data_IF_745262665587
#
_entry.id   IF_745262665587
#
_cell.length_a   1.000
_cell.length_b   1.000
_cell.length_c   1.000
_cell.angle_alpha   90.00
_cell.angle_beta   90.00
_cell.angle_gamma   90.00
#
_symmetry.space_group_name_H-M   'P 1'
#
loop_
_entity.id
_entity.type
_entity.pdbx_description
1 polymer ?
#
# COMPACT_ATOMS: atom_id res chain seq x y z
N UNK A 1 40.03 54.05 46.26
CA UNK A 1 40.05 53.50 45.28
C UNK A 1 40.03 51.95 45.35
N UNK A 2 39.11 51.56 44.47
CA UNK A 2 38.42 50.46 44.43
C UNK A 2 37.81 50.45 42.88
N UNK A 3 38.51 49.83 41.69
CA UNK A 3 37.21 49.78 40.67
C UNK A 3 37.11 48.31 40.88
N UNK A 4 35.61 47.76 40.50
CA UNK A 4 35.42 46.90 40.26
C UNK A 4 35.18 46.74 39.01
N UNK A 5 35.87 45.79 38.42
CA UNK A 5 35.29 45.16 36.62
C UNK A 5 35.12 44.37 36.29
N UNK A 6 33.60 44.56 35.92
CA UNK A 6 32.83 43.28 35.84
C UNK A 6 33.03 42.89 34.51
N UNK A 7 33.46 41.60 34.41
CA UNK A 7 33.66 40.72 33.49
C UNK A 7 32.57 40.14 32.70
N UNK A 8 32.23 40.53 31.64
CA UNK A 8 30.68 39.85 31.05
C UNK A 8 31.43 38.37 30.15
N UNK A 9 31.36 37.53 30.27
CA UNK A 9 31.25 36.30 30.16
C UNK A 9 30.29 35.72 28.91
N UNK A 10 30.56 36.19 27.66
CA UNK A 10 29.47 36.06 26.59
C UNK A 10 29.80 34.83 26.03
N UNK A 11 29.24 33.61 26.65
CA UNK A 11 28.90 32.42 26.09
C UNK A 11 28.25 32.09 24.58
N UNK A 12 28.99 32.00 23.54
CA UNK A 12 28.54 31.60 22.42
C UNK A 12 28.48 30.52 22.02
N UNK A 13 27.19 30.02 21.95
CA UNK A 13 26.87 28.67 21.91
C UNK A 13 26.46 28.23 20.18
N UNK A 14 28.18 27.56 19.59
CA UNK A 14 27.54 27.57 18.55
C UNK A 14 26.91 26.49 18.24
N UNK A 15 25.62 26.28 18.05
CA UNK A 15 24.85 25.27 17.86
C UNK A 15 25.19 24.05 16.42
N UNK A 16 26.13 23.55 16.39
CA UNK A 16 25.80 22.64 14.90
C UNK A 16 24.80 21.99 14.88
N UNK A 17 23.55 22.61 13.79
CA UNK A 17 22.58 21.69 13.08
C UNK A 17 23.66 20.48 12.45
N UNK A 18 23.52 19.62 12.55
CA UNK A 18 23.44 18.09 11.86
C UNK A 18 22.46 18.31 10.84
N UNK A 19 22.76 19.02 9.96
CA UNK A 19 22.14 18.62 8.71
C UNK A 19 22.24 17.03 8.27
N UNK A 20 21.20 16.20 8.96
CA UNK A 20 20.38 14.93 8.77
C UNK A 20 20.06 14.65 6.89
N UNK A 21 21.17 14.71 6.22
CA UNK A 21 20.48 14.45 4.77
C UNK A 21 20.25 13.17 4.46
N UNK A 22 18.90 12.83 5.08
CA UNK A 22 18.09 11.70 4.80
C UNK A 22 18.09 11.06 3.16
N UNK A 23 18.75 10.20 3.26
CA UNK A 23 18.99 9.26 1.63
C UNK A 23 17.91 9.19 1.28
N UNK A 24 17.59 9.81 -0.06
CA UNK A 24 16.13 10.22 -0.97
C UNK A 24 15.61 8.60 -1.26
N UNK A 25 14.33 8.52 -0.97
CA UNK A 25 13.27 7.47 -0.67
C UNK A 25 13.36 6.55 -2.26
N UNK A 26 14.28 5.37 -2.30
CA UNK A 26 13.73 4.97 -3.54
C UNK A 26 12.20 4.33 -3.85
N UNK A 27 11.87 4.63 -5.51
CA UNK A 27 10.40 4.21 -5.39
C UNK A 27 10.95 2.62 -5.00
N UNK A 28 9.77 2.26 -4.50
CA UNK A 28 9.86 0.47 -4.50
C UNK A 28 8.34 0.14 -4.46
N UNK A 29 8.50 -0.71 -6.13
CA UNK A 29 7.63 -1.11 -7.37
C UNK A 29 6.43 -2.49 -6.48
N UNK A 30 5.59 -2.60 -6.50
CA UNK A 30 4.77 -3.34 -5.89
C UNK A 30 4.15 -3.77 -7.39
N UNK A 31 3.35 -3.16 -8.46
CA UNK A 31 3.28 -3.76 -9.73
C UNK A 31 3.32 -2.32 -10.72
N UNK A 32 4.21 -2.54 -11.31
CA UNK A 32 4.81 -1.58 -12.92
C UNK A 32 3.40 -2.46 -14.29
N UNK A 33 4.47 -3.68 -14.20
CA UNK A 33 3.93 -4.36 -15.65
C UNK A 33 3.88 -5.31 -15.48
N UNK A 34 3.48 -6.44 -16.32
CA UNK A 34 2.84 -7.94 -15.65
C UNK A 34 4.74 -8.58 -15.74
N UNK A 35 5.57 -8.34 -16.49
CA UNK A 35 6.95 -8.26 -17.19
C UNK A 35 8.28 -8.20 -16.06
N UNK A 36 7.77 -6.59 -15.76
CA UNK A 36 8.44 -6.33 -14.30
C UNK A 36 9.43 -6.98 -13.76
N UNK A 37 10.64 -6.67 -13.38
CA UNK A 37 11.42 -7.44 -12.49
C UNK A 37 11.77 -7.09 -11.41
N UNK A 38 11.11 -6.07 -11.06
CA UNK A 38 11.62 -5.40 -9.96
C UNK A 38 9.49 -5.01 -9.40
N UNK A 39 8.99 -5.83 -9.74
CA UNK A 39 7.79 -6.32 -9.37
C UNK A 39 8.12 -6.77 -7.78
N UNK A 40 7.26 -6.40 -6.52
CA UNK A 40 7.72 -6.88 -4.83
C UNK A 40 6.43 -7.04 -4.60
N UNK A 41 6.66 -8.14 -3.48
CA UNK A 41 5.30 -8.60 -2.94
C UNK A 41 4.55 -9.38 -3.78
N UNK A 42 3.69 -10.61 -3.74
CA UNK A 42 2.94 -11.46 -4.46
C UNK A 42 1.92 -11.60 -3.99
N UNK A 43 0.61 -11.25 -4.92
CA UNK A 43 -1.83 -11.68 -4.74
C UNK A 43 -1.66 -12.89 -4.53
N UNK A 44 -1.07 -13.09 -2.85
CA UNK A 44 -1.80 -14.85 -2.43
C UNK A 44 -2.27 -14.72 -1.32
N UNK A 45 -2.35 -13.32 -0.50
CA UNK A 45 -3.42 -13.31 0.68
C UNK A 45 -4.67 -13.19 0.15
N UNK A 46 -5.41 -14.57 -0.63
CA UNK A 46 -6.58 -14.22 -0.81
C UNK A 46 -7.67 -14.49 0.03
N UNK A 47 -8.79 -13.49 0.25
CA UNK A 47 -9.48 -13.80 1.92
C UNK A 47 -10.57 -13.85 1.11
N UNK A 48 -11.85 -13.98 2.49
CA UNK A 48 -13.33 -13.78 2.00
C UNK A 48 -13.52 -15.27 1.30
N UNK A 49 -14.88 -14.79 -0.07
CA UNK A 49 -15.05 -15.56 -0.71
C UNK A 49 -14.46 -15.15 -1.62
N UNK A 50 -13.08 -16.04 -1.45
CA UNK A 50 -12.04 -16.25 -2.33
C UNK A 50 -12.44 -16.98 -3.43
N UNK A 51 -13.44 -17.95 -3.68
CA UNK A 51 -13.98 -18.30 -4.82
C UNK A 51 -14.97 -17.69 -5.77
N UNK A 52 -15.02 -16.70 -5.86
CA UNK A 52 -15.89 -15.48 -6.15
C UNK A 52 -15.02 -14.61 -7.39
N UNK A 53 -13.78 -14.61 -7.08
CA UNK A 53 -12.56 -13.89 -7.17
C UNK A 53 -11.90 -14.24 -8.54
N UNK A 54 -11.72 -13.90 -9.69
CA UNK A 54 -10.58 -13.67 -10.67
C UNK A 54 -9.18 -13.14 -11.00
N UNK A 55 -8.51 -13.17 -11.24
CA UNK A 55 -7.10 -12.30 -10.96
C UNK A 55 -6.65 -12.55 -12.32
N UNK A 56 -6.01 -11.52 -13.09
CA UNK A 56 -5.55 -11.40 -14.22
C UNK A 56 -4.21 -10.50 -14.04
N UNK A 57 -2.97 -10.53 -13.87
CA UNK A 57 -1.82 -8.98 -13.73
C UNK A 57 -1.43 -9.40 -15.21
N UNK A 58 -2.23 -9.75 -16.23
CA UNK A 58 -1.48 -9.21 -17.95
C UNK A 58 -2.35 -9.04 -18.51
N UNK A 59 -3.75 -8.45 -18.04
CA UNK A 59 -4.73 -7.57 -18.51
C UNK A 59 -4.04 -6.52 -19.93
N UNK A 60 -4.28 -6.79 -20.97
CA UNK A 60 -4.08 -5.48 -22.04
C UNK A 60 -4.68 -4.45 -22.42
N UNK A 61 -6.38 -4.73 -21.54
CA UNK A 61 -6.58 -3.79 -22.52
C UNK A 61 -6.96 -2.35 -21.36
N UNK A 62 -6.72 -1.28 -21.71
CA UNK A 62 -6.95 0.13 -21.12
C UNK A 62 -6.04 0.21 -19.88
N UNK A 63 -4.72 -0.32 -19.58
CA UNK A 63 -4.17 -0.14 -18.84
C UNK A 63 -3.60 1.31 -18.84
N UNK A 64 -3.01 1.65 -17.59
CA UNK A 64 -3.51 3.59 -17.24
C UNK A 64 -1.80 3.24 -17.79
N UNK A 65 -0.86 2.52 -17.36
CA UNK A 65 0.46 2.87 -18.08
C UNK A 65 0.84 1.69 -19.08
N UNK A 66 2.23 1.64 -19.69
CA UNK A 66 2.85 0.50 -20.50
C UNK A 66 1.44 -0.45 -21.29
N UNK A 67 1.73 -1.56 -21.00
CA UNK A 67 1.21 -2.68 -21.83
C UNK A 67 -0.06 -3.42 -21.23
N UNK A 68 0.28 -3.50 -20.13
CA UNK A 68 -0.92 -4.56 -18.84
C UNK A 68 -0.84 -3.92 -17.59
N UNK A 69 -2.01 -4.08 -16.90
CA UNK A 69 -2.93 -4.08 -16.16
C UNK A 69 -3.49 -4.95 -14.76
N UNK A 70 -3.15 -4.71 -14.03
CA UNK A 70 -4.18 -5.94 -13.38
C UNK A 70 -5.97 -5.54 -13.30
N UNK A 71 -5.97 -6.69 -13.25
CA UNK A 71 -8.01 -6.75 -13.12
C UNK A 71 -8.42 -7.95 -12.61
N UNK A 72 -9.17 -7.67 -11.90
CA UNK A 72 -9.44 -8.43 -10.57
C UNK A 72 -11.68 -8.36 -11.25
N UNK A 73 -12.21 -9.87 -10.73
CA UNK A 73 -13.51 -9.49 -11.18
C UNK A 73 -14.08 -10.49 -9.57
N UNK A 74 -14.90 -9.86 -9.10
CA UNK A 74 -15.81 -10.29 -7.91
C UNK A 74 -17.14 -10.92 -8.56
N UNK A 75 -17.52 -12.29 -8.39
CA UNK A 75 -18.98 -12.32 -8.80
C UNK A 75 -20.03 -12.44 -7.17
N UNK A 76 -19.63 -11.99 -6.21
CA UNK A 76 -20.56 -11.93 -5.08
C UNK A 76 -21.38 -12.83 -4.40
N UNK A 77 -21.23 -14.30 -5.39
CA UNK A 77 -22.10 -15.28 -4.99
C UNK A 77 -21.73 -15.74 -3.33
N UNK A 78 -21.17 -15.35 -2.52
CA UNK A 78 -20.60 -15.53 -1.43
C UNK A 78 -20.42 -16.83 -1.18
N UNK A 79 -19.52 -17.75 -1.70
CA UNK A 79 -18.82 -19.10 -1.97
C UNK A 79 -18.77 -19.38 -0.56
N UNK A 80 -18.32 -18.71 0.18
CA UNK A 80 -17.46 -18.83 1.46
C UNK A 80 -18.41 -18.53 2.67
N UNK A 81 -19.40 -17.70 2.59
CA UNK A 81 -20.36 -17.03 3.12
C UNK A 81 -19.96 -16.04 3.93
N UNK A 82 -18.70 -15.69 3.46
CA UNK A 82 -18.17 -14.39 3.77
C UNK A 82 -19.08 -12.84 4.24
N UNK A 83 -19.25 -12.77 3.22
CA UNK A 83 -19.88 -11.62 2.44
C UNK A 83 -18.87 -10.39 2.14
N UNK A 84 -18.10 -10.48 1.82
CA UNK A 84 -16.64 -9.89 1.52
C UNK A 84 -15.49 -10.92 0.53
N UNK A 85 -14.49 -10.31 -0.12
CA UNK A 85 -13.49 -10.86 -0.22
C UNK A 85 -12.27 -9.92 -0.47
N UNK A 86 -11.13 -9.90 -0.73
CA UNK A 86 -9.85 -8.66 -0.54
C UNK A 86 -8.82 -9.89 -1.53
N UNK A 87 -8.04 -9.11 -1.65
CA UNK A 87 -6.45 -9.56 -1.48
C UNK A 87 -5.58 -8.99 -1.28
N UNK A 88 -4.67 -10.09 -0.42
CA UNK A 88 -2.83 -9.03 0.15
C UNK A 88 -1.92 -9.52 -0.53
N UNK A 89 -1.42 -8.44 -1.44
CA UNK A 89 0.06 -9.00 -1.76
C UNK A 89 1.11 -8.94 -0.39
N UNK A 90 1.66 -10.04 -0.38
CA UNK A 90 2.72 -10.61 0.60
C UNK A 90 3.48 -11.01 -0.23
N UNK A 91 5.00 -10.73 1.13
CA UNK A 91 5.96 -11.11 1.25
C UNK A 91 6.34 -12.19 2.27
N UNK A 92 6.94 -13.07 2.22
CA UNK A 92 6.88 -13.85 0.73
C UNK A 92 5.56 -14.22 0.68
N UNK A 93 5.01 -15.08 -0.27
CA UNK A 93 3.78 -15.71 -0.87
C UNK A 93 2.96 -15.93 0.43
N UNK A 94 1.87 -16.58 0.56
CA UNK A 94 1.10 -16.62 1.97
C UNK A 94 1.52 -16.44 3.44
N UNK A 95 2.40 -15.13 3.74
CA UNK A 95 3.09 -15.03 4.61
C UNK A 95 1.36 -14.33 5.14
N UNK A 96 1.13 -14.62 6.63
CA UNK A 96 0.13 -14.36 7.20
C UNK A 96 0.69 -14.25 8.65
N UNK A 97 2.01 -13.47 8.92
CA UNK A 97 2.49 -13.31 9.88
C UNK A 97 3.34 -14.45 10.46
N UNK A 98 3.24 -15.64 9.98
CA UNK A 98 3.97 -16.91 10.83
C UNK A 98 5.21 -17.12 9.64
N UNK A 99 6.02 -16.31 8.91
CA UNK A 99 7.51 -16.14 7.72
C UNK A 99 7.81 -15.02 8.17
N UNK A 100 9.64 -15.33 8.38
CA UNK A 100 10.20 -14.12 7.72
C UNK A 100 10.22 -13.88 6.70
N UNK A 101 10.48 -12.60 6.31
CA UNK A 101 9.95 -11.75 4.68
C UNK A 101 10.42 -10.23 5.48
N UNK A 102 8.99 -9.81 4.32
CA UNK A 102 8.64 -8.54 4.92
C UNK A 102 10.29 -7.46 4.33
N UNK A 103 9.64 -6.03 3.64
CA UNK A 103 10.54 -5.09 3.21
C UNK A 103 10.73 -3.90 4.75
N UNK A 104 12.13 -3.70 4.52
CA UNK A 104 12.37 -1.91 5.19
C UNK A 104 11.91 -1.03 3.73
N UNK A 105 10.52 -0.65 4.56
CA UNK A 105 10.40 0.89 3.69
C UNK A 105 10.59 2.19 4.21
N UNK A 106 11.26 2.05 5.28
CA UNK A 106 11.47 3.38 6.05
C UNK A 106 12.28 4.53 5.12
N UNK A 107 11.33 5.43 5.23
CA UNK A 107 11.91 6.75 4.45
C UNK A 107 10.94 6.80 3.29
N UNK A 108 9.70 5.62 2.96
CA UNK A 108 8.90 6.15 2.39
C UNK A 108 7.32 6.61 3.05
N UNK A 109 6.97 8.01 2.19
CA UNK A 109 6.31 8.66 2.98
C UNK A 109 4.46 8.49 2.26
N UNK A 110 4.72 8.15 1.67
CA UNK A 110 3.23 7.18 0.58
C UNK A 110 3.06 5.93 -0.29
N UNK A 111 2.03 5.08 -0.11
CA UNK A 111 1.99 4.43 -1.14
C UNK A 111 0.91 5.15 -2.56
N UNK A 112 1.37 4.73 -3.62
CA UNK A 112 0.39 5.84 -4.50
C UNK A 112 -0.06 4.21 -5.79
N UNK A 113 -1.11 4.32 -6.11
CA UNK A 113 -1.61 3.47 -6.59
C UNK A 113 -3.12 3.92 -7.98
N UNK A 114 -2.87 3.54 -9.24
CA UNK A 114 -3.82 3.85 -10.23
C UNK A 114 -4.79 2.72 -10.21
N UNK A 115 -6.16 2.74 -9.69
CA UNK A 115 -7.58 2.63 -10.09
C UNK A 115 -8.77 2.93 -10.59
N UNK A 116 -8.76 1.77 -11.31
CA UNK A 116 -10.59 2.10 -12.04
C UNK A 116 -11.37 1.07 -11.63
N UNK A 117 -12.98 1.31 -11.93
CA UNK A 117 -13.79 0.11 -11.98
C UNK A 117 -13.94 -0.07 -13.68
N UNK A 118 -14.87 -1.22 -13.67
CA UNK A 118 -15.15 -1.84 -15.23
C UNK A 118 -16.78 -0.99 -15.47
N UNK A 119 -17.56 -1.15 -14.10
CA UNK A 119 -19.02 -0.01 -14.66
C UNK A 119 -18.71 1.52 -14.06
N UNK A 120 -18.06 1.55 -13.28
CA UNK A 120 -18.06 2.78 -12.16
C UNK A 120 -18.99 2.26 -11.29
N UNK A 121 -18.99 2.97 -10.08
CA UNK A 121 -19.61 3.05 -8.58
C UNK A 121 -19.13 1.87 -7.84
N UNK A 122 -18.22 0.73 -8.25
CA UNK A 122 -17.69 0.22 -7.29
C UNK A 122 -17.13 0.36 -6.52
N UNK A 123 -17.94 -0.26 -4.94
CA UNK A 123 -17.37 0.58 -3.45
C UNK A 123 -16.34 -0.35 -2.89
N UNK A 124 -14.98 -0.29 -2.72
CA UNK A 124 -14.39 -0.56 -2.08
C UNK A 124 -13.94 -0.30 -1.11
N UNK A 125 -14.20 -1.03 0.20
CA UNK A 125 -14.37 -0.73 1.79
C UNK A 125 -13.21 -0.23 1.87
N UNK A 126 -12.08 -1.00 1.55
CA UNK A 126 -10.28 -0.30 2.17
C UNK A 126 -9.44 -1.11 1.62
N UNK A 127 -8.67 0.00 1.19
CA UNK A 127 -7.06 0.08 0.47
C UNK A 127 -6.60 0.03 1.74
N UNK A 128 -5.19 -1.19 1.79
CA UNK A 128 -4.25 -0.53 3.08
C UNK A 128 -2.92 -1.24 2.67
N UNK A 129 -2.36 -0.80 3.59
CA UNK A 129 -0.66 -0.98 3.82
C UNK A 129 -0.66 -1.93 5.71
N UNK A 130 0.11 -2.89 4.93
CA UNK A 130 0.67 -3.33 6.32
C UNK A 130 -0.30 -4.32 7.59
N UNK A 131 -0.23 -4.14 8.73
CA UNK A 131 -1.60 -5.15 9.54
C UNK A 131 -1.67 -6.64 9.07
N UNK A 132 -0.33 -7.10 8.82
CA UNK A 132 -0.52 -8.69 9.57
C UNK A 132 -0.05 -8.95 10.14
N UNK A 133 -0.44 -9.57 11.36
CA UNK A 133 -0.19 -9.81 12.25
C UNK A 133 0.26 -11.22 12.71
N UNK A 134 1.26 -11.71 13.54
CA UNK A 134 1.45 -13.12 13.86
C UNK A 134 2.98 -13.10 14.38
N UNK A 135 4.20 -13.85 14.58
CA UNK A 135 5.82 -13.91 15.07
C UNK A 135 6.24 -12.93 14.83
N UNK A 136 5.94 -13.00 12.99
CA UNK A 136 6.61 -11.53 12.07
C UNK A 136 5.46 -10.62 11.68
N UNK A 137 5.22 -10.15 12.61
CA UNK A 137 4.00 -8.98 12.55
C UNK A 137 4.56 -8.34 11.58
N UNK A 138 3.64 -6.98 11.26
CA UNK A 138 4.13 -5.80 10.25
C UNK A 138 4.41 -5.01 11.57
N UNK A 139 5.15 -4.10 11.54
CA UNK A 139 5.68 -2.70 11.90
C UNK A 139 4.11 -1.53 12.54
N UNK A 140 3.76 -1.60 11.34
CA UNK A 140 2.49 -0.62 10.98
C UNK A 140 1.55 -0.74 10.40
N UNK A 141 0.23 -0.17 10.41
CA UNK A 141 -0.44 -0.55 9.19
C UNK A 141 -1.52 0.59 8.67
N UNK A 142 -1.63 0.82 7.74
CA UNK A 142 -2.58 2.29 7.32
C UNK A 142 -3.22 1.85 6.44
N UNK A 143 -4.78 1.97 6.06
CA UNK A 143 -5.32 2.54 5.45
C UNK A 143 -6.60 3.53 4.90
N UNK A 144 -7.05 3.15 3.57
CA UNK A 144 -8.06 4.25 3.23
C UNK A 144 -9.29 3.98 3.27
N UNK A 145 -10.59 4.56 2.60
CA UNK A 145 -11.92 3.82 2.36
C UNK A 145 -12.82 4.83 3.38
N UNK A 146 -14.38 4.69 2.47
CA UNK A 146 -14.42 3.37 1.50
C UNK A 146 -14.03 4.70 0.38
N UNK A 147 -14.20 4.21 -1.04
CA UNK A 147 -13.83 4.42 -1.99
C UNK A 147 -14.65 4.26 -3.36
N UNK A 148 -15.83 4.98 -3.60
CA UNK A 148 -16.22 4.49 -5.03
C UNK A 148 -15.32 4.54 -6.45
N UNK A 149 -15.27 4.51 -6.76
CA UNK A 149 -14.47 3.98 -8.22
C UNK A 149 -15.39 4.86 -9.53
N UNK A 150 -14.85 5.41 -10.47
CA UNK A 150 -14.99 5.60 -11.97
C UNK A 150 -14.64 4.72 -12.42
N UNK A 151 -15.47 4.82 -14.14
CA UNK A 151 -14.60 4.25 -15.20
C UNK A 151 -13.14 4.87 -15.62
N UNK A 152 -13.12 6.03 -15.56
CA UNK A 152 -11.56 6.43 -15.89
C UNK A 152 -10.63 5.95 -14.80
N UNK A 153 -9.28 6.14 -14.84
CA UNK A 153 -8.30 5.67 -14.19
C UNK A 153 -8.19 7.24 -13.41
N UNK A 154 -7.99 6.63 -12.19
CA UNK A 154 -7.63 8.00 -10.65
C UNK A 154 -6.62 7.27 -10.05
N UNK A 155 -5.42 8.98 -9.72
CA UNK A 155 -4.54 8.12 -9.10
C UNK A 155 -5.26 8.54 -7.17
N UNK A 156 -4.85 7.12 -6.75
CA UNK A 156 -5.24 7.24 -5.21
C UNK A 156 -3.75 7.06 -4.16
N UNK A 157 -3.32 8.07 -2.76
CA UNK A 157 -2.42 7.85 -1.98
C UNK A 157 -2.97 7.38 -0.73
N UNK A 158 -2.17 6.85 0.00
CA UNK A 158 -1.76 6.37 1.12
C UNK A 158 -1.12 7.13 1.51
N UNK A 159 -1.42 7.91 2.56
CA UNK A 159 -0.25 9.09 3.36
C UNK A 159 0.18 8.29 4.75
N UNK A 160 2.19 7.65 4.62
CA UNK A 160 2.89 6.91 5.11
C UNK A 160 4.05 7.96 6.19
N UNK A 161 3.68 9.20 6.15
CA UNK A 161 4.34 10.07 6.83
C UNK A 161 4.36 9.66 8.10
N UNK A 162 5.49 9.55 8.72
CA UNK A 162 6.11 9.12 10.22
C UNK A 162 5.23 7.94 10.45
N UNK A 163 4.98 7.05 9.95
CA UNK A 163 4.41 5.39 10.15
C UNK A 163 6.19 4.85 10.36
N UNK A 164 6.09 3.72 11.48
CA UNK A 164 7.48 2.77 11.16
C UNK A 164 6.99 1.76 9.78
N UNK A 165 7.73 1.78 9.00
CA UNK A 165 7.96 0.89 7.83
C UNK A 165 9.06 -0.11 8.19
N UNK A 166 9.80 -0.26 8.35
CA UNK A 166 10.71 -1.27 9.36
C UNK A 166 10.70 -2.53 8.91
N UNK A 167 9.74 -2.96 9.28
CA UNK A 167 9.48 -4.33 8.14
C UNK A 167 7.55 -4.51 8.18
N UNK A 168 7.67 -4.53 6.81
CA UNK A 168 6.02 -4.75 6.26
C UNK A 168 5.92 -5.36 5.12
N UNK A 169 5.37 -6.78 5.58
CA UNK A 169 4.81 -8.15 4.74
C UNK A 169 3.75 -7.97 3.99
N UNK A 170 2.69 -7.24 4.79
CA UNK A 170 1.56 -6.69 3.59
C UNK A 170 1.58 -5.40 3.00
N UNK A 171 2.47 -5.76 1.72
CA UNK A 171 2.56 -4.22 1.09
C UNK A 171 1.20 -3.96 0.30
N UNK A 172 0.44 -4.33 -0.26
CA UNK A 172 -0.61 -3.78 -0.92
C UNK A 172 -1.75 -4.40 -0.83
N UNK A 173 -3.19 -4.28 0.06
CA UNK A 173 -4.40 -4.86 -0.15
C UNK A 173 -5.49 -4.01 -0.36
N UNK A 174 -6.45 -4.55 -0.95
CA UNK A 174 -7.61 -4.07 -0.96
C UNK A 174 -8.96 -5.26 -0.34
N UNK A 175 -10.52 -4.62 0.10
CA UNK A 175 -11.37 -5.30 0.55
C UNK A 175 -12.95 -4.90 0.52
N UNK A 176 -13.67 -5.44 -0.60
CA UNK A 176 -14.68 -5.03 -1.11
C UNK A 176 -15.84 -5.92 -0.09
N UNK A 177 -17.02 -5.64 -0.06
CA UNK A 177 -18.37 -6.32 0.73
C UNK A 177 -19.42 -6.78 -0.32
N UNK A 178 -19.95 -7.71 -0.50
CA UNK A 178 -21.06 -7.95 -1.73
C UNK A 178 -22.05 -7.04 -1.11
N UNK A 179 -21.91 -6.42 0.43
CA UNK A 179 -23.36 -5.84 0.51
C UNK A 179 -23.33 -4.81 0.07
N UNK A 180 -22.33 -4.45 -0.43
CA UNK A 180 -22.13 -2.61 -1.10
C UNK A 180 -21.88 -2.64 -2.86
N UNK A 181 -21.73 -3.99 -3.13
CA UNK A 181 -21.40 -4.37 -4.46
C UNK A 181 -22.64 -5.78 -4.77
N UNK A 182 -23.97 -5.64 -4.64
CA UNK A 182 -24.38 -7.27 -5.13
C UNK A 182 -24.36 -7.78 -5.99
N UNK A 183 -24.04 -7.24 -7.38
CA UNK A 183 -24.08 -7.88 -8.27
C UNK A 183 -22.37 -8.05 -9.00
N UNK A 184 -21.63 -7.77 -7.75
CA UNK A 184 -20.10 -8.25 -8.44
C UNK A 184 -19.56 -7.11 -8.72
N UNK A 185 -18.40 -6.89 -8.86
CA UNK A 185 -17.83 -6.00 -9.53
C UNK A 185 -16.56 -6.29 -10.63
N UNK A 186 -15.71 -5.35 -11.77
CA UNK A 186 -14.70 -5.14 -11.83
C UNK A 186 -13.78 -4.45 -11.49
N UNK A 187 -12.48 -4.51 -11.10
CA UNK A 187 -11.38 -3.65 -10.86
C UNK A 187 -10.38 -3.81 -11.36
N UNK A 188 -9.42 -2.72 -11.46
CA UNK A 188 -8.31 -2.77 -12.40
C UNK A 188 -7.31 -1.99 -11.39
N UNK A 189 -6.33 -2.47 -12.00
CA UNK A 189 -5.48 -2.05 -10.68
C UNK A 189 -3.63 -1.82 -12.02
N UNK A 190 -3.18 -0.14 -11.81
CA UNK A 190 -2.02 -0.39 -12.09
C UNK A 190 -1.07 0.92 -11.47
N UNK A 191 0.38 0.95 -11.77
CA UNK A 191 1.43 1.12 -11.25
C UNK A 191 1.60 1.61 -9.49
N UNK A 192 1.14 0.55 -9.11
CA UNK A 192 1.30 0.39 -7.38
C UNK A 192 3.06 0.68 -6.63
N UNK A 193 3.14 1.47 -6.52
CA UNK A 193 4.31 1.66 -5.93
C UNK A 193 4.48 2.57 -4.77
N UNK A 194 5.60 2.53 -3.68
CA UNK A 194 5.75 3.24 -2.97
C UNK A 194 7.16 4.13 -2.88
N UNK A 195 6.78 5.66 -2.74
CA UNK A 195 8.12 6.61 -2.28
C UNK A 195 7.70 7.59 -1.38
#
# INVERSE_FOLDING_TARGET
MKKFLAVVVALTILGAAANVVYAEFKQFNVYTENAARDNHYIPSGWMGDWGDMKFDRAWKENPHSGTTCIKITYSAEQKQGAGWAGIYWQNPANNWGTKPGGYDLTGATKLVFWARGGKGGENISEFKVGGITGEYSDSDAVSIGPIILTTDWQKYEIDLTGRDLSYISGGFCWAASSMDNPEGFTLYFDDIYYE
#
